data_IF_706741896471
#
_entry.id   IF_706741896471
#
_cell.length_a   1.000
_cell.length_b   1.000
_cell.length_c   1.000
_cell.angle_alpha   90.00
_cell.angle_beta   90.00
_cell.angle_gamma   90.00
#
_symmetry.space_group_name_H-M   'P 1'
#
loop_
_entity.id
_entity.type
_entity.pdbx_description
1 polymer ?
#
# COMPACT_ATOMS: atom_id res chain seq x y z
N UNK A 1 8.75 -12.07 18.33
CA UNK A 1 7.14 -12.10 18.67
C UNK A 1 6.62 -12.34 16.86
N UNK A 2 5.60 -13.62 16.59
CA UNK A 2 5.15 -13.75 15.22
C UNK A 2 4.32 -14.80 15.17
N UNK A 3 3.10 -14.78 14.74
CA UNK A 3 2.18 -15.86 14.58
C UNK A 3 2.78 -16.79 14.30
N UNK A 4 3.27 -18.27 14.39
CA UNK A 4 3.84 -19.76 13.83
C UNK A 4 3.34 -20.47 14.05
N UNK A 5 2.63 -21.18 12.89
CA UNK A 5 1.99 -22.62 12.53
C UNK A 5 2.87 -23.47 12.52
N UNK A 6 2.84 -24.25 13.76
CA UNK A 6 3.82 -25.45 14.60
C UNK A 6 3.28 -26.60 13.92
N UNK A 7 2.31 -26.67 13.55
CA UNK A 7 1.11 -28.00 12.71
C UNK A 7 1.76 -27.98 11.41
N UNK A 8 2.14 -27.11 10.79
CA UNK A 8 2.74 -27.10 9.06
C UNK A 8 3.79 -28.62 9.04
N UNK A 9 3.19 -28.98 8.24
CA UNK A 9 4.11 -30.21 7.43
C UNK A 9 5.19 -29.90 7.01
N UNK A 10 5.66 -28.77 6.39
CA UNK A 10 7.00 -27.92 5.63
C UNK A 10 7.07 -26.69 6.06
N UNK A 11 8.40 -25.99 5.72
CA UNK A 11 8.90 -24.93 5.82
C UNK A 11 8.02 -23.70 4.87
N UNK A 12 7.04 -24.15 3.55
CA UNK A 12 5.58 -23.69 2.75
C UNK A 12 4.61 -23.28 3.45
N UNK A 13 3.88 -24.37 3.85
CA UNK A 13 2.64 -24.61 4.67
C UNK A 13 3.15 -23.98 5.47
N UNK A 14 4.20 -23.89 6.80
CA UNK A 14 4.34 -23.05 7.92
C UNK A 14 4.21 -21.81 7.70
N UNK A 15 4.76 -21.03 6.43
CA UNK A 15 4.89 -19.64 5.91
C UNK A 15 3.40 -19.06 5.57
N UNK A 16 2.97 -19.96 4.70
CA UNK A 16 1.78 -19.81 4.36
C UNK A 16 0.06 -19.56 5.39
N UNK A 17 0.38 -20.88 5.87
CA UNK A 17 -0.97 -21.17 7.08
C UNK A 17 -0.62 -19.86 7.90
N UNK A 18 0.72 -19.45 8.36
CA UNK A 18 1.10 -18.33 9.17
C UNK A 18 0.27 -17.22 9.26
N UNK A 19 0.68 -16.46 7.52
CA UNK A 19 0.77 -15.22 7.20
C UNK A 19 -1.38 -15.29 6.87
N UNK A 20 -1.57 -16.37 6.90
CA UNK A 20 -2.86 -16.68 6.68
C UNK A 20 -3.68 -16.18 7.64
N UNK A 21 -3.54 -16.83 8.55
CA UNK A 21 -4.52 -16.52 10.35
C UNK A 21 -3.84 -15.28 10.49
N UNK A 22 -2.59 -15.07 10.36
CA UNK A 22 -1.67 -13.83 11.27
C UNK A 22 -2.46 -12.32 10.33
N UNK A 23 -2.98 -12.46 9.29
CA UNK A 23 -2.98 -11.23 9.05
C UNK A 23 -4.56 -11.34 8.61
N UNK A 24 -5.00 -9.63 9.18
CA UNK A 24 -6.58 -9.38 8.64
C UNK A 24 -6.54 -9.58 7.27
N UNK A 25 -8.03 -9.33 6.42
CA UNK A 25 -8.23 -9.36 5.43
C UNK A 25 -8.24 -8.12 4.56
N UNK A 26 -7.60 -7.00 5.01
CA UNK A 26 -7.23 -5.74 4.15
C UNK A 26 -5.73 -6.01 4.00
N UNK A 27 -4.98 -6.42 5.03
CA UNK A 27 -3.50 -6.31 5.01
C UNK A 27 -3.10 -7.89 3.63
N UNK A 28 -4.13 -8.83 3.68
CA UNK A 28 -4.10 -9.58 3.17
C UNK A 28 -4.26 -9.27 1.13
N UNK A 29 -5.14 -8.38 1.27
CA UNK A 29 -5.63 -7.97 0.44
C UNK A 29 -4.44 -6.53 -0.71
N UNK A 30 -3.58 -5.95 0.34
CA UNK A 30 -2.98 -5.21 -0.50
C UNK A 30 -1.46 -5.60 -0.33
N UNK A 31 -1.12 -6.98 0.88
CA UNK A 31 0.03 -7.81 -0.21
C UNK A 31 -0.39 -8.37 -1.56
N UNK A 32 -1.63 -9.12 -2.03
CA UNK A 32 -1.67 -9.61 -2.95
C UNK A 32 -1.42 -8.39 -3.89
N UNK A 33 -1.99 -7.28 -4.27
CA UNK A 33 -2.24 -6.19 -4.91
C UNK A 33 -0.60 -5.83 -5.42
N UNK A 34 0.01 -5.74 -4.14
CA UNK A 34 1.68 -5.17 -4.19
C UNK A 34 2.46 -5.99 -5.06
N UNK A 35 1.85 -7.58 -4.30
CA UNK A 35 2.55 -8.92 -5.28
C UNK A 35 2.57 -9.09 -6.55
N UNK A 36 1.56 -8.58 -6.95
CA UNK A 36 0.77 -8.41 -8.70
C UNK A 36 1.51 -6.99 -9.65
N UNK A 37 1.48 -5.85 -8.71
CA UNK A 37 2.38 -4.70 -9.07
C UNK A 37 3.77 -5.15 -9.15
N UNK A 38 4.12 -5.52 -8.32
CA UNK A 38 5.86 -5.91 -8.78
C UNK A 38 6.17 -7.18 -10.09
N UNK A 39 5.23 -8.02 -9.80
CA UNK A 39 4.99 -9.18 -10.52
C UNK A 39 5.59 -9.04 -12.29
N UNK A 40 6.45 -10.11 -12.89
CA UNK A 40 6.89 -9.95 -13.75
C UNK A 40 5.83 -9.67 -15.17
N UNK A 41 6.47 -8.74 -16.29
CA UNK A 41 5.61 -8.02 -17.43
C UNK A 41 4.20 -6.80 -16.30
N UNK A 42 4.41 -6.86 -15.31
CA UNK A 42 3.39 -5.89 -14.68
C UNK A 42 4.05 -4.69 -13.79
N UNK A 43 5.26 -4.55 -13.52
CA UNK A 43 6.34 -4.09 -12.83
C UNK A 43 6.36 -2.88 -13.46
N UNK A 44 6.83 -2.70 -14.58
CA UNK A 44 6.39 -1.09 -15.64
C UNK A 44 5.17 -0.92 -16.05
N UNK A 45 4.23 -1.62 -16.08
CA UNK A 45 2.58 -1.03 -16.13
C UNK A 45 2.39 -0.39 -15.23
N UNK A 46 2.64 -1.11 -13.91
CA UNK A 46 2.28 -0.12 -12.99
C UNK A 46 2.94 0.63 -11.61
N UNK A 47 4.41 -0.40 -11.41
CA UNK A 47 5.01 -0.12 -10.66
C UNK A 47 5.14 1.17 -11.08
N UNK A 48 6.55 1.02 -11.47
CA UNK A 48 7.44 1.93 -12.65
C UNK A 48 6.50 3.50 -12.99
N UNK A 49 5.07 3.11 -13.66
CA UNK A 49 4.37 3.90 -14.22
C UNK A 49 4.20 4.99 -12.52
N UNK A 50 3.95 4.19 -11.86
CA UNK A 50 3.70 5.02 -10.35
C UNK A 50 4.28 6.06 -10.01
N UNK A 51 5.91 5.75 -10.04
CA UNK A 51 7.27 6.02 -9.35
C UNK A 51 7.11 7.37 -10.42
N UNK A 52 6.89 7.10 -11.67
CA UNK A 52 6.59 8.15 -12.68
C UNK A 52 6.06 9.21 -12.45
N UNK A 53 4.46 9.43 -11.72
CA UNK A 53 3.40 9.93 -11.74
C UNK A 53 4.01 10.60 -10.45
N UNK A 54 4.87 9.96 -9.43
CA UNK A 54 4.48 10.60 -7.97
C UNK A 54 6.16 11.49 -8.22
N UNK A 55 6.77 11.09 -9.32
CA UNK A 55 7.93 12.59 -9.63
C UNK A 55 7.14 13.75 -10.18
N UNK A 56 6.00 13.19 -10.90
CA UNK A 56 5.58 14.70 -11.40
C UNK A 56 4.53 15.19 -10.40
N UNK A 57 3.92 14.84 -9.32
CA UNK A 57 3.56 15.67 -8.19
C UNK A 57 4.31 15.86 -7.55
N UNK A 58 5.89 15.43 -6.99
CA UNK A 58 6.66 16.25 -6.65
C UNK A 58 7.47 17.66 -7.06
N UNK A 59 7.36 17.64 -8.61
CA UNK A 59 8.06 18.36 -9.48
C UNK A 59 6.89 19.77 -9.02
N UNK A 60 5.90 19.52 -9.49
CA UNK A 60 4.51 20.46 -9.04
C UNK A 60 4.61 21.44 -8.07
N UNK A 61 4.75 20.46 -6.89
CA UNK A 61 5.24 21.40 -5.36
C UNK A 61 6.45 22.44 -5.98
N UNK A 62 7.69 21.69 -6.05
CA UNK A 62 8.67 22.17 -5.99
C UNK A 62 8.46 23.29 -6.99
N UNK A 63 7.76 23.57 -7.92
CA UNK A 63 7.31 24.88 -8.95
C UNK A 63 6.68 25.64 -7.81
N UNK A 64 5.48 25.35 -7.35
CA UNK A 64 4.76 25.87 -6.75
C UNK A 64 5.73 26.86 -5.35
N UNK A 65 6.44 26.01 -4.51
CA UNK A 65 7.19 26.58 -3.53
C UNK A 65 8.14 27.40 -4.44
N UNK A 66 8.47 27.93 -5.45
CA UNK A 66 9.61 28.64 -6.04
C UNK A 66 8.74 30.53 -5.81
N UNK A 67 7.44 30.43 -5.94
CA UNK A 67 6.92 31.74 -5.31
C UNK A 67 5.70 31.72 -4.63
N UNK A 68 5.55 30.81 -3.27
CA UNK A 68 4.74 30.81 -2.23
C UNK A 68 5.31 29.94 -1.37
N UNK A 69 5.16 30.60 -0.16
CA UNK A 69 5.97 29.98 1.33
C UNK A 69 5.25 28.42 2.03
N UNK A 70 3.96 28.91 1.61
CA UNK A 70 2.95 28.17 2.39
C UNK A 70 1.70 27.49 1.34
N UNK A 71 1.39 26.24 1.77
CA UNK A 71 0.53 25.28 1.02
C UNK A 71 -0.95 25.20 1.81
N UNK A 72 -1.86 25.55 1.67
CA UNK A 72 -3.06 25.04 3.14
C UNK A 72 -3.78 24.06 1.97
N UNK A 73 -4.41 22.82 2.81
CA UNK A 73 -5.74 22.45 2.25
C UNK A 73 -6.63 21.85 3.47
N UNK A 74 -8.02 21.71 3.60
CA UNK A 74 -8.96 20.61 4.42
C UNK A 74 -7.60 19.27 4.22
N UNK A 75 -7.43 18.48 5.43
CA UNK A 75 -7.01 17.48 6.44
C UNK A 75 -7.65 16.21 5.51
N UNK A 76 -8.90 16.09 5.51
CA UNK A 76 -10.26 15.40 5.16
C UNK A 76 -11.36 16.18 4.13
N UNK A 77 -11.97 15.39 3.00
CA UNK A 77 -12.83 15.73 2.25
C UNK A 77 -13.80 16.02 2.74
N UNK A 78 -14.41 14.93 3.88
CA UNK A 78 -15.36 14.88 4.48
C UNK A 78 -15.12 14.66 6.23
N UNK A 79 -15.96 15.02 7.06
CA UNK A 79 -16.07 14.82 8.19
C UNK A 79 -15.83 13.21 8.90
N UNK A 80 -15.88 13.19 10.15
CA UNK A 80 -15.84 11.32 10.47
C UNK A 80 -17.55 11.17 10.10
N UNK A 81 -17.24 9.50 9.55
CA UNK A 81 -18.27 8.56 8.83
C UNK A 81 -18.79 7.71 9.89
N UNK A 82 -19.82 7.05 9.96
CA UNK A 82 -20.60 6.32 11.23
C UNK A 82 -19.25 5.31 10.83
N UNK A 83 -19.02 4.25 11.95
CA UNK A 83 -18.63 2.65 12.36
C UNK A 83 -19.67 2.43 11.32
N UNK A 84 -18.38 0.73 10.04
CA UNK A 84 -19.09 0.37 9.70
C UNK A 84 -19.63 1.18 7.59
N UNK A 85 -19.79 2.24 7.78
CA UNK A 85 -19.72 2.63 6.23
C UNK A 85 -17.95 2.52 5.89
N UNK A 86 -18.00 2.46 4.84
CA UNK A 86 -16.90 2.08 3.73
C UNK A 86 -17.51 2.30 2.52
#
# INVERSE_FOLDING_TARGET
YGYRDFQAENVVDMFSNSRAAGFGDEVKRRIMIGTYALSSGYYDAYYLKALKVRRLIYQDFETVFKKFDIIVSPTTPTAAFKLGEV
#
